data_IF_723256401589
#
_entry.id   IF_723256401589
#
_cell.length_a   1.000
_cell.length_b   1.000
_cell.length_c   1.000
_cell.angle_alpha   90.00
_cell.angle_beta   90.00
_cell.angle_gamma   90.00
#
_symmetry.space_group_name_H-M   'P 1'
#
loop_
_entity.id
_entity.type
_entity.pdbx_description
1 polymer ?
#
# COMPACT_ATOMS: atom_id res chain seq x y z
N UNK A 1 -39.18 -8.55 11.45
CA UNK A 1 -38.45 -8.46 10.28
C UNK A 1 -38.64 -9.87 9.45
N UNK A 2 -38.64 -9.78 7.87
CA UNK A 2 -39.75 -10.61 7.91
C UNK A 2 -38.92 -12.43 7.14
N UNK A 3 -39.20 -13.14 7.38
CA UNK A 3 -38.49 -14.96 7.01
C UNK A 3 -37.76 -14.66 5.73
N UNK A 4 -38.44 -13.40 4.39
CA UNK A 4 -37.92 -13.26 3.46
C UNK A 4 -37.13 -12.87 2.93
N UNK A 5 -36.21 -11.41 4.28
CA UNK A 5 -35.35 -10.61 4.12
C UNK A 5 -33.97 -11.68 4.72
N UNK A 6 -34.41 -12.57 5.68
CA UNK A 6 -33.24 -12.80 6.74
C UNK A 6 -32.60 -14.19 5.05
N UNK A 7 -33.51 -14.56 4.30
CA UNK A 7 -33.74 -15.90 3.23
C UNK A 7 -32.66 -15.10 2.28
N UNK A 8 -33.28 -13.55 1.72
CA UNK A 8 -32.42 -13.04 0.51
C UNK A 8 -31.18 -12.54 1.16
N UNK A 9 -30.91 -12.40 2.46
CA UNK A 9 -29.75 -11.50 3.04
C UNK A 9 -28.93 -13.12 3.20
N UNK A 10 -29.20 -14.06 3.63
CA UNK A 10 -28.41 -15.62 3.50
C UNK A 10 -27.64 -15.95 2.04
N UNK A 11 -29.12 -16.12 1.02
CA UNK A 11 -28.32 -15.77 -0.23
C UNK A 11 -27.64 -15.38 -0.30
N UNK A 12 -27.58 -13.57 -0.95
CA UNK A 12 -26.92 -12.75 -0.72
C UNK A 12 -25.36 -13.11 -0.07
N UNK A 13 -25.15 -13.32 1.08
CA UNK A 13 -23.97 -13.98 1.57
C UNK A 13 -23.30 -14.87 1.11
N UNK A 14 -24.08 -16.18 0.87
CA UNK A 14 -23.66 -17.65 0.63
C UNK A 14 -23.11 -17.38 -1.24
N UNK A 15 -23.77 -16.54 -1.81
CA UNK A 15 -23.16 -16.16 -3.53
C UNK A 15 -22.14 -15.25 -2.80
N UNK A 16 -21.67 -14.14 -2.44
CA UNK A 16 -20.93 -13.97 -2.12
C UNK A 16 -18.92 -14.78 -1.64
N UNK A 17 -19.72 -15.75 -0.74
CA UNK A 17 -18.88 -16.75 -0.42
C UNK A 17 -18.04 -17.89 -1.40
N UNK A 18 -18.78 -17.88 -2.25
CA UNK A 18 -18.40 -19.13 -3.35
C UNK A 18 -18.16 -18.20 -3.92
N UNK A 19 -18.43 -16.98 -4.90
CA UNK A 19 -17.74 -16.00 -5.50
C UNK A 19 -16.27 -15.89 -4.84
N UNK A 20 -16.12 -15.69 -3.78
CA UNK A 20 -14.70 -15.41 -3.36
C UNK A 20 -14.14 -17.18 -3.58
N UNK A 21 -14.67 -18.07 -3.28
CA UNK A 21 -13.82 -19.51 -3.33
C UNK A 21 -13.89 -20.02 -4.82
N UNK A 22 -14.49 -19.55 -5.82
CA UNK A 22 -14.22 -19.66 -7.01
C UNK A 22 -12.62 -18.72 -7.62
N UNK A 23 -12.83 -17.87 -6.81
CA UNK A 23 -11.86 -16.67 -7.61
C UNK A 23 -10.57 -17.06 -6.69
N UNK A 24 -10.51 -17.25 -5.76
CA UNK A 24 -9.35 -17.66 -5.06
C UNK A 24 -8.52 -19.23 -5.53
N UNK A 25 -9.35 -20.16 -5.86
CA UNK A 25 -9.58 -21.65 -6.67
C UNK A 25 -8.58 -21.30 -7.83
N UNK A 26 -9.12 -19.90 -8.57
CA UNK A 26 -8.65 -19.91 -10.10
C UNK A 26 -7.79 -19.23 -10.07
N UNK A 27 -6.83 -18.03 -8.73
CA UNK A 27 -6.12 -17.29 -8.57
C UNK A 27 -4.83 -18.39 -8.05
N UNK A 28 -5.61 -19.74 -7.49
CA UNK A 28 -4.27 -20.33 -6.74
C UNK A 28 -3.67 -21.22 -8.08
N UNK A 29 -4.78 -21.76 -8.90
CA UNK A 29 -4.47 -22.44 -9.95
C UNK A 29 -3.89 -22.08 -11.29
N UNK A 30 -4.03 -20.79 -11.22
CA UNK A 30 -3.45 -19.95 -12.17
C UNK A 30 -1.82 -19.83 -11.55
N UNK A 31 -1.54 -19.13 -10.54
CA UNK A 31 -0.11 -18.56 -9.76
C UNK A 31 0.32 -19.30 -9.44
N UNK A 32 0.06 -20.88 -9.22
CA UNK A 32 0.91 -22.03 -9.05
C UNK A 32 1.75 -22.46 -10.31
N UNK A 33 1.50 -21.76 -11.42
CA UNK A 33 2.31 -21.52 -12.68
C UNK A 33 2.58 -20.40 -13.62
N UNK A 34 2.30 -19.66 -12.53
CA UNK A 34 2.75 -17.85 -12.92
C UNK A 34 4.48 -17.77 -12.63
N UNK A 35 5.27 -17.74 -13.67
CA UNK A 35 6.13 -16.71 -12.84
C UNK A 35 6.09 -15.55 -13.05
N UNK A 36 7.17 -14.10 -12.22
CA UNK A 36 7.18 -13.29 -12.04
C UNK A 36 7.91 -12.30 -13.26
N UNK A 37 6.47 -11.77 -13.90
CA UNK A 37 7.34 -11.24 -15.08
C UNK A 37 8.39 -10.19 -14.96
N UNK A 38 9.07 -10.10 -16.05
CA UNK A 38 10.24 -9.20 -16.37
C UNK A 38 10.01 -7.64 -15.80
N UNK A 39 10.41 -6.97 -14.97
CA UNK A 39 10.23 -5.55 -14.58
C UNK A 39 10.11 -5.45 -13.66
N UNK A 40 9.64 -3.77 -13.36
CA UNK A 40 9.55 -3.37 -12.04
C UNK A 40 8.07 -3.37 -11.40
N UNK A 41 7.98 -4.36 -10.22
CA UNK A 41 6.80 -4.58 -9.21
C UNK A 41 6.84 -4.02 -8.08
N UNK A 42 6.07 -3.02 -7.63
CA UNK A 42 5.81 -2.24 -6.37
C UNK A 42 4.12 -2.62 -6.44
N UNK A 43 4.55 -3.41 -5.22
CA UNK A 43 3.79 -4.07 -3.96
C UNK A 43 3.14 -3.09 -2.89
N UNK A 44 2.04 -2.72 -3.07
CA UNK A 44 1.55 -2.13 -2.17
C UNK A 44 0.40 -3.02 -0.60
N UNK A 45 0.82 -2.67 0.52
CA UNK A 45 0.15 -3.52 1.61
C UNK A 45 -0.18 -2.28 2.56
N UNK A 46 -1.00 -2.76 3.89
CA UNK A 46 -0.75 -1.87 5.37
C UNK A 46 -0.91 -2.58 6.34
N UNK A 47 -0.60 -3.81 6.75
CA UNK A 47 -0.29 -4.09 8.32
C UNK A 47 0.12 -5.67 7.92
N UNK A 48 0.40 -6.24 8.61
CA UNK A 48 1.44 -7.42 9.18
C UNK A 48 0.39 -8.87 9.22
N UNK A 49 -0.94 -8.43 8.80
CA UNK A 49 -2.81 -9.49 9.39
C UNK A 49 -2.90 -9.82 10.59
N UNK A 50 -3.85 -10.59 10.63
CA UNK A 50 -4.72 -10.43 12.52
C UNK A 50 -3.49 -10.67 13.85
N UNK A 51 -2.55 -11.85 13.44
CA UNK A 51 -1.79 -12.11 14.53
C UNK A 51 -0.38 -11.80 14.50
N UNK A 52 0.31 -10.60 15.07
CA UNK A 52 1.47 -10.35 14.81
C UNK A 52 2.75 -11.45 14.64
N UNK A 53 2.78 -12.17 15.55
CA UNK A 53 4.10 -13.26 15.12
C UNK A 53 3.76 -14.29 13.85
N UNK A 54 2.53 -14.89 14.10
CA UNK A 54 2.39 -15.68 12.89
C UNK A 54 2.55 -15.12 11.67
N UNK A 55 2.43 -13.80 11.24
CA UNK A 55 1.88 -12.81 10.47
C UNK A 55 3.91 -12.25 9.61
N UNK A 56 4.32 -12.43 10.98
CA UNK A 56 5.50 -11.91 10.57
C UNK A 56 6.59 -13.32 9.91
N UNK A 57 6.55 -14.37 10.09
CA UNK A 57 7.16 -16.11 9.45
C UNK A 57 6.60 -15.69 8.26
N UNK A 58 5.08 -15.82 8.11
CA UNK A 58 4.27 -15.57 6.57
C UNK A 58 4.89 -14.64 5.72
N UNK A 59 5.52 -13.36 6.23
CA UNK A 59 5.63 -12.52 5.26
C UNK A 59 7.14 -12.91 4.87
N UNK A 60 8.11 -13.64 6.09
CA UNK A 60 9.37 -13.78 5.56
C UNK A 60 9.54 -15.27 4.72
N UNK A 61 8.70 -15.80 4.65
CA UNK A 61 8.41 -17.00 3.80
C UNK A 61 8.13 -16.54 2.18
N UNK A 62 7.39 -15.44 2.33
CA UNK A 62 6.61 -14.72 1.16
C UNK A 62 7.96 -14.13 0.63
N UNK A 63 9.06 -13.47 1.40
CA UNK A 63 10.03 -13.03 0.59
C UNK A 63 10.98 -13.48 0.33
N UNK A 64 11.17 -14.85 0.94
CA UNK A 64 12.11 -16.12 0.30
C UNK A 64 11.71 -16.49 -0.76
N UNK A 65 10.46 -16.59 -0.64
CA UNK A 65 9.91 -17.20 -1.91
C UNK A 65 9.80 -16.40 -3.28
N UNK A 66 9.57 -15.41 -3.03
CA UNK A 66 10.06 -13.79 -4.55
C UNK A 66 11.09 -13.89 -4.25
N UNK A 67 12.35 -14.47 -3.89
CA UNK A 67 14.07 -13.90 -3.84
C UNK A 67 14.12 -14.70 -4.37
N UNK A 68 13.88 -16.03 -4.85
CA UNK A 68 13.99 -17.01 -5.75
C UNK A 68 13.46 -16.96 -7.10
N UNK A 69 12.97 -16.01 -7.23
CA UNK A 69 12.11 -15.41 -8.75
C UNK A 69 12.32 -14.40 -8.86
N UNK A 70 12.53 -13.43 -8.77
CA UNK A 70 12.99 -11.73 -8.56
C UNK A 70 13.97 -10.89 -7.82
N UNK A 71 14.64 -10.28 -8.47
CA UNK A 71 15.55 -9.27 -6.95
C UNK A 71 14.29 -8.71 -6.45
N UNK A 72 14.94 -8.42 -5.07
CA UNK A 72 14.21 -7.54 -3.64
C UNK A 72 15.26 -6.14 -3.74
N UNK A 73 14.38 -5.25 -4.37
CA UNK A 73 15.46 -4.14 -4.46
C UNK A 73 14.55 -3.06 -3.37
N UNK A 74 15.37 -2.40 -2.91
CA UNK A 74 15.25 -0.76 -2.25
C UNK A 74 13.87 0.08 -3.14
N UNK A 75 13.30 0.48 -2.61
CA UNK A 75 11.67 1.49 -3.05
C UNK A 75 12.32 2.61 -4.38
N UNK A 76 13.27 3.18 -3.27
CA UNK A 76 13.49 4.41 -4.38
C UNK A 76 14.19 3.57 -5.76
N UNK A 77 15.48 2.85 -5.67
CA UNK A 77 15.96 1.86 -7.11
C UNK A 77 14.60 1.93 -7.77
N UNK A 78 13.71 1.12 -7.46
CA UNK A 78 12.27 1.09 -8.04
C UNK A 78 11.79 1.88 -8.48
N UNK A 79 11.56 2.81 -7.58
CA UNK A 79 10.76 4.44 -7.82
C UNK A 79 11.45 5.28 -9.29
N UNK A 80 12.73 5.53 -8.97
CA UNK A 80 14.00 5.61 -9.49
C UNK A 80 13.73 4.86 -11.33
N UNK A 81 13.72 3.79 -11.50
CA UNK A 81 13.49 3.31 -12.58
C UNK A 81 12.12 3.57 -13.45
N UNK A 82 11.57 3.46 -13.08
CA UNK A 82 10.16 3.70 -13.16
C UNK A 82 10.20 5.06 -13.80
N UNK A 83 10.26 6.55 -12.82
CA UNK A 83 10.25 7.01 -13.16
C UNK A 83 11.79 7.73 -14.61
N UNK A 84 12.94 7.09 -14.79
CA UNK A 84 13.21 7.25 -16.16
C UNK A 84 13.38 6.07 -17.31
N UNK A 85 11.95 5.40 -17.02
CA UNK A 85 11.27 4.49 -18.32
C UNK A 85 12.73 3.65 -18.67
N UNK A 86 12.75 3.18 -17.15
CA UNK A 86 13.98 2.23 -17.93
C UNK A 86 13.94 1.11 -18.33
N UNK A 87 13.76 -0.02 -18.93
CA UNK A 87 13.42 -0.93 -19.20
C UNK A 87 14.26 -2.17 -18.48
N UNK A 88 13.94 -3.50 -17.88
CA UNK A 88 14.75 -3.94 -16.84
C UNK A 88 14.48 -5.92 -17.49
N UNK A 89 15.13 -6.43 -17.93
CA UNK A 89 15.02 -7.87 -18.05
C UNK A 89 15.10 -8.82 -17.41
N UNK A 90 15.05 -8.22 -16.10
CA UNK A 90 14.99 -9.04 -14.88
C UNK A 90 13.77 -8.59 -13.90
N UNK A 91 12.97 -9.84 -13.62
CA UNK A 91 11.93 -9.44 -12.22
C UNK A 91 12.39 -8.43 -11.25
N UNK A 92 12.34 -7.28 -11.01
CA UNK A 92 12.67 -6.65 -9.77
C UNK A 92 11.40 -6.56 -9.17
N UNK A 93 11.53 -6.28 -7.57
CA UNK A 93 10.29 -6.35 -6.16
C UNK A 93 10.64 -5.56 -5.28
N UNK A 94 9.87 -3.91 -4.92
CA UNK A 94 9.72 -3.27 -4.55
C UNK A 94 8.73 -3.26 -3.33
N UNK A 95 8.30 -2.89 -2.05
CA UNK A 95 7.53 -2.58 -1.31
C UNK A 95 7.11 -1.38 -0.50
N UNK A 96 5.73 -1.18 -0.45
CA UNK A 96 5.09 0.19 0.05
C UNK A 96 3.83 -0.08 0.99
N UNK A 97 3.72 0.46 2.19
CA UNK A 97 2.76 0.14 3.29
C UNK A 97 2.29 1.20 3.22
N UNK A 98 0.91 1.27 3.31
CA UNK A 98 -0.33 2.51 3.95
C UNK A 98 -0.24 2.99 5.30
N UNK A 99 -1.05 3.98 5.94
CA UNK A 99 -2.39 3.50 6.86
C UNK A 99 -1.13 4.20 8.03
N UNK A 100 0.40 3.68 8.44
CA UNK A 100 1.19 3.93 9.47
C UNK A 100 0.62 2.99 10.58
N UNK A 101 0.29 1.80 10.48
CA UNK A 101 0.57 0.46 11.45
C UNK A 101 1.49 0.16 12.23
N UNK A 102 1.13 0.13 13.75
CA UNK A 102 2.89 0.05 14.61
C UNK A 102 3.39 -1.25 13.99
N UNK A 103 2.19 -2.77 13.56
CA UNK A 103 3.17 -3.27 13.15
C UNK A 103 3.90 -3.74 12.05
N UNK A 104 3.93 -2.79 11.05
CA UNK A 104 5.57 -1.93 10.41
C UNK A 104 6.53 -1.91 11.16
N UNK A 105 6.55 -1.23 12.08
CA UNK A 105 7.72 -0.67 12.81
C UNK A 105 8.43 -2.24 13.31
N UNK A 106 7.43 -3.00 14.22
CA UNK A 106 7.78 -4.09 14.93
C UNK A 106 7.99 -4.81 14.29
N UNK A 107 7.63 -5.61 13.58
CA UNK A 107 8.10 -6.47 12.47
C UNK A 107 8.16 -6.71 11.03
N UNK A 108 7.62 -5.79 10.35
CA UNK A 108 7.34 -5.16 9.02
C UNK A 108 8.70 -4.94 8.62
N UNK A 109 9.26 -4.02 9.20
CA UNK A 109 10.71 -3.29 9.04
C UNK A 109 12.07 -4.23 9.08
N UNK A 110 11.66 -5.08 10.64
CA UNK A 110 12.84 -5.71 10.68
C UNK A 110 12.98 -7.06 9.80
N UNK A 111 12.10 -7.21 9.58
CA UNK A 111 11.89 -8.67 8.47
C UNK A 111 12.51 -8.45 7.13
N UNK A 112 12.10 -6.69 6.33
CA UNK A 112 12.62 -6.12 5.02
C UNK A 112 14.32 -6.32 5.11
N UNK A 113 14.43 -6.00 6.35
CA UNK A 113 15.99 -5.40 6.54
C UNK A 113 16.90 -6.83 6.81
N UNK A 114 15.94 -7.89 7.22
CA UNK A 114 16.83 -9.10 7.13
C UNK A 114 16.96 -9.64 5.77
N UNK A 115 16.73 -9.41 4.80
CA UNK A 115 16.44 -8.96 3.66
C UNK A 115 17.51 -8.09 2.25
N UNK A 116 17.80 -6.89 3.27
CA UNK A 116 18.82 -6.28 2.71
C UNK A 116 18.08 -4.97 2.02
N UNK A 117 16.74 -5.10 2.28
CA UNK A 117 15.86 -4.09 1.49
C UNK A 117 14.71 -3.20 2.36
N UNK A 118 14.68 -1.92 2.13
CA UNK A 118 13.94 -0.88 2.75
C UNK A 118 12.67 -0.87 1.78
N UNK A 119 11.34 0.06 2.46
CA UNK A 119 10.33 -0.09 1.75
C UNK A 119 9.91 1.56 1.79
N UNK A 120 8.95 1.59 1.21
CA UNK A 120 7.98 3.60 2.10
C UNK A 120 6.94 2.92 2.60
N UNK A 121 7.00 3.67 3.86
CA UNK A 121 5.47 3.87 4.88
C UNK A 121 4.95 5.04 4.30
N UNK A 122 3.61 5.44 3.61
CA UNK A 122 3.13 6.62 3.59
C UNK A 122 1.78 6.68 4.72
N UNK A 123 2.10 7.70 6.14
CA UNK A 123 1.93 7.63 6.95
C UNK A 123 0.59 8.75 7.41
N UNK A 124 -0.57 8.23 7.92
CA UNK A 124 -1.57 9.51 8.18
C UNK A 124 -1.15 10.01 9.66
N UNK A 125 -0.92 11.36 9.34
CA UNK A 125 0.04 12.22 10.87
C UNK A 125 -1.28 12.41 12.10
N UNK A 126 -2.62 12.44 11.29
CA UNK A 126 -3.88 12.55 12.67
C UNK A 126 -3.67 11.29 13.31
N UNK A 127 -3.41 10.18 12.61
CA UNK A 127 -3.31 8.65 13.38
C UNK A 127 -2.31 8.42 13.93
N UNK A 128 -1.35 8.63 13.72
CA UNK A 128 0.63 8.47 14.16
C UNK A 128 0.39 8.65 15.60
N UNK A 129 0.91 8.73 16.86
CA UNK A 129 0.75 9.66 18.22
C UNK A 129 -0.42 9.36 18.77
N UNK A 130 -1.49 9.39 17.65
CA UNK A 130 -3.18 9.65 18.45
C UNK A 130 -3.44 9.30 19.43
N UNK A 131 -4.39 9.63 20.41
CA UNK A 131 -5.18 9.13 21.35
C UNK A 131 -6.11 8.05 21.30
N UNK A 132 -6.41 6.98 22.65
CA UNK A 132 -6.85 5.69 22.22
C UNK A 132 -8.51 6.13 21.46
N UNK A 133 -9.37 7.23 22.21
CA UNK A 133 -10.39 7.83 21.32
C UNK A 133 -10.19 8.00 19.71
N UNK A 134 -9.33 8.52 19.34
CA UNK A 134 -9.31 8.74 18.14
C UNK A 134 -9.13 6.89 17.27
N UNK A 135 -7.78 6.39 17.42
CA UNK A 135 -7.48 5.10 17.00
C UNK A 135 -8.69 4.29 17.48
N UNK A 136 -9.41 4.25 18.08
CA UNK A 136 -10.02 3.08 18.24
C UNK A 136 -11.64 4.00 17.13
N UNK A 137 -12.00 5.24 16.63
CA UNK A 137 -12.69 5.78 15.73
C UNK A 137 -12.19 5.40 14.19
N UNK A 138 -10.78 5.64 14.23
CA UNK A 138 -10.28 5.66 13.21
C UNK A 138 -10.43 4.02 12.45
N UNK A 139 -9.90 3.12 13.62
CA UNK A 139 -9.82 1.55 13.36
C UNK A 139 -11.53 1.44 12.90
N UNK A 140 -12.19 1.54 13.51
CA UNK A 140 -13.33 0.90 13.46
C UNK A 140 -14.18 1.83 11.92
N UNK A 141 -13.98 3.42 11.53
CA UNK A 141 -15.08 4.08 10.99
C UNK A 141 -14.34 4.19 9.11
N UNK A 142 -12.91 4.11 9.61
CA UNK A 142 -11.70 4.06 8.23
C UNK A 142 -11.33 2.91 7.69
N UNK A 143 -10.57 2.45 8.47
CA UNK A 143 -9.48 1.04 8.37
C UNK A 143 -10.44 -0.35 8.45
N UNK A 144 -11.68 -0.26 9.14
CA UNK A 144 -12.08 -1.79 9.28
C UNK A 144 -11.02 -2.87 10.14
N UNK A 145 -10.55 -2.60 10.90
CA UNK A 145 -9.54 -2.96 11.55
C UNK A 145 -8.85 -2.82 12.87
N UNK A 146 -10.57 -3.40 13.91
CA UNK A 146 -10.52 -2.76 15.09
C UNK A 146 -9.53 -3.65 15.92
N UNK A 147 -8.56 -2.79 16.83
CA UNK A 147 -7.86 -3.05 17.95
C UNK A 147 -6.31 -2.72 17.27
N UNK A 148 -6.22 -2.77 16.08
CA UNK A 148 -4.92 -1.68 15.30
C UNK A 148 -4.58 -1.02 15.95
N UNK A 149 -2.96 -0.91 16.23
CA UNK A 149 -2.23 0.46 17.16
C UNK A 149 -1.23 1.57 16.06
N UNK A 150 -1.32 2.63 16.29
CA UNK A 150 -1.03 3.37 15.24
C UNK A 150 0.71 3.63 15.89
N UNK A 151 1.70 3.72 14.87
CA UNK A 151 3.15 3.79 15.02
C UNK A 151 3.03 5.17 16.05
N UNK A 152 4.22 5.40 16.72
CA UNK A 152 4.14 6.41 17.72
C UNK A 152 5.54 7.57 16.91
N UNK A 153 5.37 9.17 16.91
CA UNK A 153 6.50 9.84 16.52
C UNK A 153 7.74 9.12 16.49
N UNK A 154 7.86 9.00 17.37
CA UNK A 154 9.19 7.99 17.66
C UNK A 154 9.73 6.72 16.79
N UNK A 155 8.70 5.90 16.75
CA UNK A 155 9.20 5.09 15.70
C UNK A 155 9.42 5.30 14.30
N UNK A 156 8.40 5.89 13.82
CA UNK A 156 8.39 6.76 12.41
C UNK A 156 9.87 7.46 12.03
N UNK A 157 10.36 8.62 13.29
CA UNK A 157 11.79 9.00 13.06
C UNK A 157 12.67 7.78 13.14
N UNK A 158 12.86 7.03 13.62
CA UNK A 158 13.65 5.52 13.92
C UNK A 158 13.72 4.71 12.60
N UNK A 159 12.55 5.26 11.97
CA UNK A 159 12.17 4.28 10.66
C UNK A 159 13.08 5.25 9.57
N UNK A 160 12.55 6.48 9.56
CA UNK A 160 13.53 7.09 8.84
C UNK A 160 14.74 7.32 8.95
N UNK A 161 15.32 7.11 10.21
CA UNK A 161 16.78 7.13 10.87
C UNK A 161 17.55 5.46 9.78
N UNK A 162 16.67 4.44 9.56
CA UNK A 162 17.46 3.35 9.15
C UNK A 162 16.94 3.28 8.05
N UNK A 163 16.39 4.53 7.17
CA UNK A 163 16.29 4.37 5.69
C UNK A 163 14.98 4.02 4.77
N UNK A 164 14.10 3.81 6.07
CA UNK A 164 12.81 3.45 5.33
C UNK A 164 12.13 5.18 4.58
N UNK A 165 11.67 5.08 3.63
CA UNK A 165 11.44 6.27 3.24
C UNK A 165 9.89 6.42 3.86
N UNK A 166 9.78 7.66 3.81
CA UNK A 166 8.41 8.16 4.68
C UNK A 166 7.74 9.19 4.08
N UNK A 167 6.32 8.61 3.43
CA UNK A 167 5.41 9.13 2.67
C UNK A 167 3.98 9.99 3.46
N UNK A 168 3.64 10.77 3.11
CA UNK A 168 2.46 11.51 3.31
C UNK A 168 1.14 10.57 2.66
N UNK A 169 0.17 9.94 3.36
CA UNK A 169 -1.49 9.06 2.78
C UNK A 169 -2.27 10.25 3.78
N UNK A 170 -2.73 11.65 3.51
CA UNK A 170 -3.47 12.16 4.22
C UNK A 170 -3.29 12.67 5.54
N UNK A 171 -3.91 13.44 6.02
CA UNK A 171 -3.83 13.83 7.66
C UNK A 171 -4.53 12.72 8.11
N UNK A 172 -5.96 12.61 7.76
CA UNK A 172 -7.12 11.93 8.37
C UNK A 172 -7.41 10.58 7.71
N UNK A 173 -6.87 9.98 6.59
CA UNK A 173 -7.21 8.76 5.57
C UNK A 173 -8.24 9.13 4.69
N UNK A 174 -8.65 10.74 4.36
CA UNK A 174 -9.49 11.23 3.96
C UNK A 174 -9.72 11.22 2.41
N UNK A 175 -10.80 10.67 1.85
CA UNK A 175 -11.22 10.87 -0.06
C UNK A 175 -11.06 12.23 -0.34
N UNK A 176 -9.91 12.04 -1.41
CA UNK A 176 -10.00 12.96 -2.05
C UNK A 176 -10.94 13.31 -3.12
N UNK A 177 -12.15 12.61 -3.23
CA UNK A 177 -13.12 13.39 -3.89
C UNK A 177 -13.79 14.74 -4.22
N UNK A 178 -13.87 15.41 -2.58
CA UNK A 178 -13.79 16.58 -2.62
C UNK A 178 -13.28 17.87 -3.75
N UNK A 179 -14.38 18.84 -4.05
CA UNK A 179 -13.88 20.27 -4.34
C UNK A 179 -13.72 21.40 -3.27
N UNK A 180 -14.02 20.78 -2.37
CA UNK A 180 -13.33 22.45 -1.52
C UNK A 180 -11.82 22.18 -1.15
N UNK A 181 -11.17 23.30 -1.60
CA UNK A 181 -9.97 23.71 -1.57
C UNK A 181 -9.19 23.86 -0.27
N UNK A 182 -10.28 24.58 0.50
CA UNK A 182 -8.91 23.86 2.20
C UNK A 182 -8.97 22.77 2.43
N UNK A 183 -9.98 22.13 2.22
CA UNK A 183 -10.28 20.71 2.88
C UNK A 183 -8.96 19.97 2.09
N UNK A 184 -9.12 19.97 0.93
CA UNK A 184 -7.89 19.26 0.12
C UNK A 184 -6.21 19.77 0.20
N UNK A 185 -6.19 21.06 0.94
CA UNK A 185 -4.78 21.91 1.29
C UNK A 185 -4.16 20.80 2.44
N UNK A 186 -5.33 21.04 3.13
CA UNK A 186 -5.43 20.77 4.88
C UNK A 186 -4.80 19.06 4.62
N UNK A 187 -5.49 18.50 3.84
CA UNK A 187 -5.47 16.67 3.79
C UNK A 187 -3.79 16.73 2.91
N UNK A 188 -3.76 17.12 2.09
CA UNK A 188 -2.44 17.17 0.68
C UNK A 188 -1.41 18.25 1.44
N UNK A 189 -1.25 19.30 1.40
CA UNK A 189 -0.18 19.96 1.54
C UNK A 189 -0.06 20.15 3.07
N UNK A 190 -0.52 20.64 4.11
CA UNK A 190 -0.41 20.40 5.28
C UNK A 190 -0.12 19.01 5.59
N UNK A 191 -0.56 18.03 5.51
CA UNK A 191 0.17 16.79 5.49
C UNK A 191 1.27 16.44 5.31
N UNK A 192 2.19 16.95 4.05
CA UNK A 192 3.69 17.24 4.06
C UNK A 192 4.25 17.77 5.22
N UNK A 193 4.04 18.47 5.76
CA UNK A 193 4.68 19.58 6.76
C UNK A 193 4.44 18.81 7.69
N UNK A 194 3.09 17.88 7.95
CA UNK A 194 3.51 17.35 9.94
C UNK A 194 3.63 16.25 9.18
N UNK A 195 4.13 15.25 7.93
CA UNK A 195 5.04 14.20 7.90
C UNK A 195 6.26 14.28 8.17
N UNK A 196 7.33 15.73 7.65
CA UNK A 196 8.59 15.88 7.37
C UNK A 196 8.46 16.49 9.63
N UNK A 197 7.82 17.05 10.05
CA UNK A 197 7.53 17.18 11.66
C UNK A 197 7.80 16.08 12.44
N UNK A 198 7.15 15.06 11.73
CA UNK A 198 7.01 13.80 12.63
C UNK A 198 8.28 12.59 12.52
N UNK A 199 8.51 12.88 10.81
CA UNK A 199 10.13 12.21 10.38
C UNK A 199 11.41 12.33 10.84
N UNK A 200 11.25 13.54 10.62
CA UNK A 200 12.25 14.33 10.97
C UNK A 200 13.53 14.41 9.37
N UNK A 201 12.54 14.53 8.30
CA UNK A 201 13.14 14.06 6.78
C UNK A 201 12.35 15.25 6.08
N UNK A 202 12.55 15.18 4.62
CA UNK A 202 11.87 15.36 3.45
C UNK A 202 10.93 14.55 3.32
N UNK A 203 9.59 14.99 3.48
CA UNK A 203 8.34 14.43 2.69
C UNK A 203 7.84 14.68 1.30
N UNK A 204 8.56 13.85 0.21
CA UNK A 204 8.57 14.41 -1.37
C UNK A 204 7.65 13.10 -1.84
N UNK A 205 7.45 12.17 -1.31
CA UNK A 205 6.37 10.98 -1.72
C UNK A 205 5.08 11.41 -1.08
N UNK A 206 3.48 10.99 -2.12
CA UNK A 206 2.46 10.61 -1.63
C UNK A 206 2.00 9.55 -2.29
N UNK A 207 0.23 9.35 -1.20
CA UNK A 207 -0.13 7.92 -1.95
C UNK A 207 -1.32 8.22 -1.38
N UNK A 208 -2.32 8.22 -1.96
CA UNK A 208 -3.62 8.48 -1.51
C UNK A 208 -4.62 7.75 -1.05
N UNK A 209 -5.49 7.97 -0.40
CA UNK A 209 -6.29 6.91 0.32
C UNK A 209 -6.92 5.84 -0.85
N UNK A 210 -7.53 4.89 -0.42
CA UNK A 210 -7.84 3.71 -0.96
C UNK A 210 -7.09 3.61 -2.51
N UNK A 211 -6.25 4.37 -2.87
CA UNK A 211 -5.62 4.26 -4.05
C UNK A 211 -6.02 4.31 -5.43
N UNK A 212 -7.56 4.55 -5.78
CA UNK A 212 -7.93 4.03 -7.00
C UNK A 212 -8.45 5.18 -7.52
N UNK A 213 -8.80 6.08 -8.86
CA UNK A 213 -8.85 7.30 -9.03
C UNK A 213 -10.34 7.44 -8.96
N UNK A 214 -11.39 6.83 -8.28
CA UNK A 214 -12.52 6.74 -7.87
C UNK A 214 -12.59 7.67 -6.52
N UNK A 215 -11.26 7.88 -5.93
CA UNK A 215 -10.74 8.72 -4.66
C UNK A 215 -10.56 9.36 -4.41
N UNK A 216 -10.14 10.26 -5.40
CA UNK A 216 -9.34 11.43 -5.81
C UNK A 216 -10.07 12.06 -7.42
N UNK A 217 -10.21 13.84 -6.62
CA UNK A 217 -11.04 14.13 -7.95
C UNK A 217 -9.74 14.66 -8.45
N UNK A 218 -9.14 15.42 -9.74
CA UNK A 218 -8.68 15.72 -10.44
C UNK A 218 -8.04 17.35 -10.27
N UNK A 219 -9.09 18.08 -9.24
CA UNK A 219 -8.22 19.32 -8.32
C UNK A 219 -7.02 18.56 -7.60
N UNK A 220 -7.92 17.66 -6.57
CA UNK A 220 -6.89 17.39 -5.74
C UNK A 220 -5.54 16.05 -6.37
N UNK A 221 -5.90 15.58 -7.41
CA UNK A 221 -4.75 14.80 -8.14
C UNK A 221 -3.27 15.85 -8.58
N UNK A 222 -3.81 17.29 -9.51
CA UNK A 222 -2.84 18.08 -9.22
C UNK A 222 -2.22 18.77 -8.01
N UNK A 223 -3.57 19.35 -7.04
CA UNK A 223 -2.33 19.62 -6.07
C UNK A 223 -1.41 18.59 -5.62
N UNK A 224 -1.76 17.16 -5.31
CA UNK A 224 -0.51 16.59 -5.11
C UNK A 224 0.47 16.31 -5.78
N UNK A 225 0.33 16.46 -7.15
CA UNK A 225 1.32 16.17 -8.16
C UNK A 225 2.23 17.44 -7.92
N UNK A 226 1.60 18.68 -7.65
CA UNK A 226 2.32 20.30 -7.53
C UNK A 226 3.41 20.11 -6.23
N UNK A 227 2.69 19.45 -4.72
CA UNK A 227 3.12 19.12 -3.43
C UNK A 227 4.35 17.89 -3.26
N UNK A 228 4.18 17.15 -4.45
CA UNK A 228 4.91 15.99 -3.76
C UNK A 228 5.85 15.60 -5.52
N UNK A 229 7.13 14.83 -4.98
CA UNK A 229 8.17 14.40 -6.53
C UNK A 229 7.68 13.25 -6.91
N UNK A 230 6.63 12.49 -6.22
CA UNK A 230 6.62 10.83 -6.74
C UNK A 230 5.04 10.84 -5.76
N UNK A 231 4.36 10.42 -6.83
CA UNK A 231 2.58 10.20 -6.33
C UNK A 231 2.37 8.94 -6.69
N UNK A 232 1.65 8.05 -5.66
CA UNK A 232 1.26 6.59 -6.18
C UNK A 232 -0.40 5.98 -6.39
N UNK A 233 -0.23 5.66 -7.01
CA UNK A 233 -1.82 4.89 -7.14
C UNK A 233 -1.53 3.24 -6.72
N UNK A 234 -2.70 2.61 -6.22
CA UNK A 234 -2.72 1.25 -6.62
C UNK A 234 -3.72 0.93 -7.70
N UNK A 235 -3.85 1.48 -8.96
CA UNK A 235 -5.01 1.56 -10.18
C UNK A 235 -4.38 1.11 -11.07
N UNK A 236 -4.59 0.85 -12.39
CA UNK A 236 -3.79 0.54 -13.40
C UNK A 236 -2.66 -0.04 -13.78
N UNK A 237 -2.52 -0.94 -12.47
CA UNK A 237 -1.11 -1.81 -12.42
C UNK A 237 -0.37 -2.41 -13.76
N UNK A 238 -1.00 -2.50 -14.97
CA UNK A 238 -0.53 -3.06 -16.17
C UNK A 238 0.12 -2.33 -16.68
N UNK A 239 0.47 -0.93 -16.64
CA UNK A 239 1.48 0.35 -16.63
C UNK A 239 1.85 0.69 -15.46
N UNK A 240 3.16 1.11 -15.85
CA UNK A 240 4.23 1.40 -14.84
C UNK A 240 3.76 2.86 -13.94
N UNK A 241 3.42 3.69 -14.99
CA UNK A 241 3.15 5.02 -14.53
C UNK A 241 1.82 5.38 -15.16
N UNK A 242 0.89 6.77 -14.78
CA UNK A 242 -0.01 7.12 -15.60
C UNK A 242 -0.03 8.87 -15.37
N UNK A 243 -0.40 9.80 -16.13
CA UNK A 243 -1.07 11.09 -15.64
C UNK A 243 0.59 11.73 -16.19
N UNK A 244 1.28 10.75 -18.04
CA UNK A 244 2.19 11.52 -18.21
C UNK A 244 3.82 10.74 -17.35
N UNK A 245 3.57 9.70 -16.53
CA UNK A 245 4.91 9.69 -16.01
C UNK A 245 4.61 9.69 -14.05
N UNK A 246 3.28 11.05 -14.54
CA UNK A 246 3.80 11.45 -13.25
C UNK A 246 3.50 11.05 -11.34
N UNK A 247 2.30 9.52 -12.04
CA UNK A 247 1.81 8.81 -11.06
C UNK A 247 2.51 7.29 -11.34
N UNK A 248 3.21 6.95 -10.66
CA UNK A 248 3.72 5.02 -10.14
C UNK A 248 2.62 4.13 -10.15
N UNK A 249 2.44 3.86 -10.77
CA UNK A 249 0.75 2.38 -10.37
C UNK A 249 1.92 1.07 -9.48
N UNK A 250 1.07 0.97 -8.31
CA UNK A 250 1.49 -0.12 -7.22
C UNK A 250 0.08 -0.89 -7.61
N UNK A 251 0.82 -2.59 -6.89
CA UNK A 251 -0.19 -3.57 -6.76
C UNK A 251 -0.93 -3.64 -5.62
N UNK A 252 -2.05 -3.78 -5.38
CA UNK A 252 -2.30 -4.10 -4.22
C UNK A 252 -2.18 -5.64 -3.20
N UNK A 253 -1.68 -6.20 -2.43
CA UNK A 253 -1.42 -7.42 -1.56
C UNK A 253 -1.82 -7.23 -0.69
N UNK A 254 -2.14 -8.80 0.11
CA UNK A 254 -1.96 -8.61 1.48
C UNK A 254 -0.92 -9.35 2.01
N UNK A 255 0.02 -9.51 3.36
CA UNK A 255 0.72 -10.26 3.56
C UNK A 255 0.53 -11.56 3.65
N UNK A 256 -0.75 -11.98 4.57
CA UNK A 256 -1.34 -12.93 4.62
C UNK A 256 -2.04 -13.97 3.46
N UNK A 257 -1.89 -13.12 2.39
CA UNK A 257 -2.27 -13.65 0.54
C UNK A 257 -1.47 -14.99 0.74
N UNK A 258 -2.07 -16.25 0.00
CA UNK A 258 -1.20 -17.32 -0.21
C UNK A 258 -0.21 -16.89 -1.57
N UNK A 259 0.90 -17.83 -1.08
CA UNK A 259 1.92 -17.09 -2.48
C UNK A 259 1.79 -17.19 -3.98
N UNK A 260 0.72 -18.23 -4.37
CA UNK A 260 0.26 -18.03 -5.94
C UNK A 260 -0.58 -17.04 -5.73
N UNK A 261 -1.53 -16.09 -4.92
CA UNK A 261 -2.16 -15.28 -5.52
C UNK A 261 -1.10 -13.89 -5.81
N UNK A 262 0.10 -13.92 -5.32
CA UNK A 262 0.75 -12.52 -5.31
C UNK A 262 1.62 -12.99 -6.53
N UNK A 263 2.06 -14.07 -7.01
CA UNK A 263 2.42 -14.92 -8.18
C UNK A 263 1.96 -14.52 -9.20
N UNK A 264 0.58 -14.73 -9.35
CA UNK A 264 -0.50 -14.89 -10.58
C UNK A 264 -0.35 -13.14 -10.81
N UNK A 265 -0.63 -12.11 -10.34
CA UNK A 265 -0.48 -10.96 -10.32
C UNK A 265 0.74 -10.22 -10.73
N UNK A 266 1.64 -10.65 -10.32
CA UNK A 266 3.15 -10.55 -10.49
C UNK A 266 3.66 -11.10 -12.09
N UNK A 267 3.01 -12.10 -12.18
CA UNK A 267 3.04 -12.75 -13.61
C UNK A 267 2.79 -11.99 -14.49
N UNK A 268 1.90 -10.98 -14.47
CA UNK A 268 1.64 -9.73 -15.39
C UNK A 268 2.57 -9.23 -16.20
N UNK A 269 2.88 -9.01 -17.30
CA UNK A 269 3.32 -8.10 -17.76
C UNK A 269 3.46 -6.26 -17.38
N UNK A 270 4.63 -5.26 -17.73
CA UNK A 270 3.72 -4.06 -17.16
C UNK A 270 4.80 -3.39 -18.55
N UNK A 271 3.86 -2.22 -18.93
CA UNK A 271 4.61 -1.62 -19.90
C UNK A 271 4.40 0.10 -19.28
N UNK A 272 5.64 0.78 -20.24
CA UNK A 272 5.21 2.36 -20.19
C UNK A 272 4.06 2.66 -21.08
N UNK A 273 3.56 3.62 -20.78
CA UNK A 273 2.48 3.76 -21.57
C UNK A 273 2.98 4.74 -22.62
N UNK A 274 1.86 4.05 -23.69
CA UNK A 274 2.57 4.76 -25.14
C UNK A 274 1.97 6.48 -24.97
#
# INVERSE_FOLDING_TARGET
MSAALLSSAKARFDRSQTRRALRSGVLSARGRRARVANGVHILAGHHMGATEIRDREVFRDLLRHLAKQARLVNIESASRLIAQEQEVDEPMIAFTFDDGFRDCYSHLAPTLEEFGINAALFINPGYVGADAQYVESFNRSVVDLPGKLPMTRDMVSDLAGRGFVIGAHTIDHADLTSSDEDLLKHQIVDCKSAVEEISGTTCDWFAWPYGTYRHISSVALELALDTYDVVFSSDNYPQYSSHGGRVQNRRHFEVDWPQSHVRYFLGQGRSFGA
#
